data_IF_614116464063
#
_entry.id   IF_614116464063
#
_cell.length_a   1.000
_cell.length_b   1.000
_cell.length_c   1.000
_cell.angle_alpha   90.00
_cell.angle_beta   90.00
_cell.angle_gamma   90.00
#
_symmetry.space_group_name_H-M   'P 1'
#
loop_
_entity.id
_entity.type
_entity.pdbx_description
1 polymer ?
#
# COMPACT_ATOMS: atom_id res chain seq x y z
N UNK A 1 -6.66 56.82 -62.84
CA UNK A 1 -8.00 57.15 -61.80
C UNK A 1 -8.40 56.33 -60.58
N UNK A 2 -7.96 57.17 -59.68
CA UNK A 2 -8.78 57.11 -58.13
C UNK A 2 -9.39 56.23 -57.94
N UNK A 3 -8.75 55.96 -56.70
CA UNK A 3 -9.08 54.97 -55.63
C UNK A 3 -10.37 55.89 -54.57
N UNK A 4 -11.19 55.18 -54.30
CA UNK A 4 -12.18 55.62 -53.22
C UNK A 4 -12.21 54.82 -52.82
N UNK A 5 -12.00 54.82 -51.50
CA UNK A 5 -12.36 54.03 -50.76
C UNK A 5 -13.61 54.55 -49.44
N UNK A 6 -14.16 53.50 -49.27
CA UNK A 6 -15.26 53.79 -48.02
C UNK A 6 -16.47 53.12 -47.36
N UNK A 7 -16.75 52.71 -45.89
CA UNK A 7 -16.26 52.31 -45.09
C UNK A 7 -17.35 51.71 -44.24
N UNK A 8 -16.48 51.32 -42.79
CA UNK A 8 -17.20 51.31 -41.38
C UNK A 8 -18.14 50.17 -41.75
N UNK A 9 -18.36 48.73 -40.57
CA UNK A 9 -18.51 48.62 -39.65
C UNK A 9 -18.40 47.23 -38.71
N UNK A 10 -17.35 47.64 -37.65
CA UNK A 10 -17.73 47.37 -36.25
C UNK A 10 -18.05 46.00 -36.09
N UNK A 11 -17.05 45.53 -35.02
CA UNK A 11 -17.44 44.52 -34.01
C UNK A 11 -16.00 43.86 -33.19
N UNK A 12 -15.30 44.43 -32.94
CA UNK A 12 -14.23 44.64 -31.79
C UNK A 12 -14.89 44.68 -30.38
N UNK A 13 -15.60 43.64 -29.98
CA UNK A 13 -15.63 43.76 -28.70
C UNK A 13 -15.24 42.48 -28.02
N UNK A 14 -14.35 42.29 -27.15
CA UNK A 14 -14.72 41.54 -26.06
C UNK A 14 -14.26 39.48 -25.98
N UNK A 15 -13.65 39.24 -25.86
CA UNK A 15 -13.00 38.11 -25.11
C UNK A 15 -11.25 38.40 -25.09
N UNK A 16 -11.00 38.81 -23.60
CA UNK A 16 -10.73 38.64 -22.56
C UNK A 16 -9.57 37.23 -22.23
N UNK A 17 -8.66 37.66 -22.38
CA UNK A 17 -7.47 37.08 -21.37
C UNK A 17 -8.03 36.11 -20.26
N UNK A 18 -8.12 35.04 -20.92
CA UNK A 18 -8.15 33.90 -19.77
C UNK A 18 -7.36 32.47 -19.62
N UNK A 19 -6.01 32.68 -19.80
CA UNK A 19 -4.99 32.27 -20.29
C UNK A 19 -4.73 31.98 -18.54
N UNK A 20 -5.55 30.63 -17.70
CA UNK A 20 -5.58 29.93 -16.62
C UNK A 20 -4.35 29.35 -16.46
N UNK A 21 -3.27 30.11 -16.02
CA UNK A 21 -1.94 29.95 -15.45
C UNK A 21 -2.08 28.69 -14.71
N UNK A 22 -1.49 27.41 -15.51
CA UNK A 22 -1.52 25.97 -14.64
C UNK A 22 0.05 26.35 -13.74
N UNK A 23 0.54 27.14 -13.12
CA UNK A 23 2.02 26.84 -12.66
C UNK A 23 1.39 26.98 -11.36
N UNK A 24 2.77 26.08 -10.83
CA UNK A 24 3.21 25.61 -9.56
C UNK A 24 2.18 25.06 -8.55
N UNK A 25 2.41 23.64 -9.16
CA UNK A 25 2.50 22.44 -7.98
C UNK A 25 3.75 21.91 -8.39
N UNK A 26 4.92 22.42 -8.52
CA UNK A 26 5.95 22.43 -8.29
C UNK A 26 5.92 22.30 -6.54
N UNK A 27 5.35 21.15 -5.84
CA UNK A 27 5.85 21.21 -4.22
C UNK A 27 7.42 20.99 -4.57
N UNK A 28 7.67 22.17 -3.97
CA UNK A 28 9.08 22.61 -3.32
C UNK A 28 9.63 21.03 -2.66
N UNK A 29 9.89 20.00 -3.24
CA UNK A 29 10.63 18.88 -2.81
C UNK A 29 12.00 19.17 -1.74
N UNK A 30 11.35 19.74 -0.68
CA UNK A 30 12.25 19.62 0.21
C UNK A 30 12.46 17.85 0.39
N UNK A 31 13.58 17.75 0.17
CA UNK A 31 14.35 16.63 0.50
C UNK A 31 13.91 16.83 2.21
N UNK A 32 12.60 15.62 2.44
CA UNK A 32 11.86 15.28 3.43
C UNK A 32 13.67 14.27 3.44
N UNK A 33 14.39 14.65 4.82
CA UNK A 33 15.00 13.62 5.38
C UNK A 33 14.20 12.29 5.70
N UNK A 34 14.36 11.83 5.07
CA UNK A 34 13.80 10.02 4.98
C UNK A 34 14.18 9.93 6.31
N UNK A 35 13.15 10.21 6.95
CA UNK A 35 13.40 9.35 9.02
C UNK A 35 14.00 8.44 8.61
N UNK A 36 15.39 7.88 8.62
CA UNK A 36 15.27 6.06 8.05
C UNK A 36 15.08 5.17 9.07
N UNK A 37 14.03 4.35 8.24
CA UNK A 37 13.68 3.09 9.03
C UNK A 37 14.40 2.37 9.68
N UNK A 38 14.01 2.33 11.08
CA UNK A 38 14.83 1.80 12.04
C UNK A 38 13.94 1.03 13.31
N UNK A 39 14.50 -0.02 13.57
CA UNK A 39 14.47 -0.98 14.84
C UNK A 39 14.33 -0.31 15.73
N UNK A 40 13.93 -0.01 17.05
CA UNK A 40 14.03 0.00 18.38
C UNK A 40 14.01 -0.93 19.01
N UNK A 41 15.42 -1.39 19.63
CA UNK A 41 15.50 -1.71 20.53
C UNK A 41 15.89 -1.39 22.18
N UNK A 42 14.74 -2.58 22.85
CA UNK A 42 15.03 -2.48 24.70
C UNK A 42 16.32 -2.94 24.90
N UNK A 43 17.11 -2.95 25.02
CA UNK A 43 18.65 -3.29 26.45
C UNK A 43 18.43 -3.01 27.47
N UNK A 44 18.17 -4.06 28.00
CA UNK A 44 18.75 -3.02 30.11
C UNK A 44 17.50 -2.28 30.81
N UNK A 45 16.50 -1.59 29.87
CA UNK A 45 15.55 -0.30 30.28
C UNK A 45 16.35 0.80 29.40
N UNK A 46 17.15 0.60 28.42
CA UNK A 46 17.61 1.61 27.37
C UNK A 46 17.47 1.21 25.92
N UNK A 47 16.80 1.83 25.47
CA UNK A 47 16.04 2.01 23.65
C UNK A 47 17.23 2.34 22.79
N UNK A 48 17.97 1.25 21.94
CA UNK A 48 18.52 1.94 20.97
C UNK A 48 17.77 1.87 19.45
N UNK A 49 18.08 2.26 18.53
CA UNK A 49 17.68 2.68 17.36
C UNK A 49 18.49 2.18 16.36
N UNK A 50 18.46 1.09 15.55
CA UNK A 50 19.30 0.78 14.28
C UNK A 50 18.57 0.61 13.50
N UNK A 51 19.30 1.31 12.05
CA UNK A 51 18.82 1.45 10.96
C UNK A 51 18.59 0.29 10.24
N UNK A 52 17.32 0.01 9.33
CA UNK A 52 17.32 -1.23 8.91
C UNK A 52 18.50 -1.80 8.15
N UNK A 53 19.21 -1.14 7.34
CA UNK A 53 19.94 -1.74 5.94
C UNK A 53 21.28 -1.76 6.67
N UNK A 54 21.76 -1.59 8.22
CA UNK A 54 22.63 -2.21 8.98
C UNK A 54 22.34 -3.18 9.76
N UNK A 55 20.84 -3.82 9.59
CA UNK A 55 20.66 -5.18 10.03
C UNK A 55 20.33 -6.13 9.21
N UNK A 56 20.91 -6.94 9.48
CA UNK A 56 20.52 -9.26 9.00
C UNK A 56 19.70 -9.49 9.67
N UNK A 57 18.87 -10.17 9.32
CA UNK A 57 18.17 -11.53 10.16
C UNK A 57 18.29 -12.87 9.99
N UNK A 58 18.94 -13.69 10.73
CA UNK A 58 19.49 -14.90 10.60
C UNK A 58 19.02 -15.72 12.06
N UNK A 59 18.34 -16.72 11.81
CA UNK A 59 17.39 -17.42 12.66
C UNK A 59 16.52 -17.13 13.95
N UNK A 60 16.11 -15.92 13.80
CA UNK A 60 15.24 -14.75 14.73
C UNK A 60 15.89 -13.79 15.52
N UNK A 61 17.66 -13.91 15.23
CA UNK A 61 18.21 -12.73 15.46
C UNK A 61 19.00 -12.05 14.45
N UNK A 62 18.99 -10.61 14.79
CA UNK A 62 19.51 -9.58 14.25
C UNK A 62 21.24 -9.24 14.42
N UNK A 63 21.49 -9.17 13.28
CA UNK A 63 23.02 -8.78 13.65
C UNK A 63 23.79 -7.40 12.55
N UNK A 64 24.20 -7.02 13.22
CA UNK A 64 24.60 -5.74 13.02
C UNK A 64 25.50 -5.58 11.95
N UNK A 65 25.50 -5.52 10.70
CA UNK A 65 26.60 -5.57 9.74
C UNK A 65 27.56 -4.59 9.40
N UNK A 66 27.82 -3.74 9.92
CA UNK A 66 28.97 -2.88 10.63
C UNK A 66 29.14 -2.43 12.13
N UNK A 67 29.81 -2.85 12.77
CA UNK A 67 29.80 -2.34 13.91
C UNK A 67 30.14 -1.14 14.39
N UNK A 68 29.35 -0.28 14.75
CA UNK A 68 29.50 1.34 15.05
C UNK A 68 29.93 1.10 16.55
N UNK A 69 30.68 1.98 16.63
CA UNK A 69 30.39 2.56 18.39
C UNK A 69 28.65 2.76 19.10
N UNK A 70 29.14 1.77 20.26
CA UNK A 70 28.05 1.68 21.36
C UNK A 70 26.79 0.91 20.13
N UNK A 71 26.83 0.11 19.54
CA UNK A 71 26.20 -1.24 19.39
C UNK A 71 26.42 -2.40 19.16
N UNK A 72 25.77 -3.02 20.40
CA UNK A 72 26.26 -4.53 20.95
C UNK A 72 26.72 -5.72 20.02
N UNK A 73 27.83 -5.98 19.91
CA UNK A 73 28.78 -7.10 19.47
C UNK A 73 27.85 -8.60 18.99
N UNK A 74 26.69 -8.80 20.02
CA UNK A 74 26.19 -9.61 20.24
C UNK A 74 24.95 -9.88 19.33
N UNK A 75 24.60 -11.34 18.71
CA UNK A 75 23.31 -10.95 17.90
C UNK A 75 22.06 -10.54 18.76
N UNK A 76 20.95 -9.68 18.34
CA UNK A 76 19.79 -9.14 19.36
C UNK A 76 18.56 -9.78 19.06
N UNK A 77 17.98 -10.54 19.85
CA UNK A 77 16.86 -11.34 19.69
C UNK A 77 15.55 -10.64 19.53
N UNK A 78 14.86 -10.97 18.39
CA UNK A 78 13.32 -10.53 17.52
C UNK A 78 12.86 -10.06 19.06
N UNK A 79 12.55 -10.67 20.15
CA UNK A 79 12.09 -10.20 21.42
C UNK A 79 12.31 -8.74 22.09
N UNK A 80 13.71 -8.34 21.52
CA UNK A 80 14.21 -6.98 22.30
C UNK A 80 13.40 -5.88 21.43
N UNK A 81 13.14 -6.32 20.15
CA UNK A 81 12.40 -5.40 19.30
C UNK A 81 11.01 -4.64 19.48
N UNK A 82 11.39 -3.65 20.17
CA UNK A 82 10.22 -2.90 20.47
C UNK A 82 8.95 -2.50 19.20
N UNK A 83 9.99 -1.85 18.26
CA UNK A 83 8.73 -1.04 16.94
C UNK A 83 9.39 -0.94 16.05
N UNK A 84 8.87 -0.45 14.61
CA UNK A 84 9.92 0.00 14.20
C UNK A 84 9.64 1.87 13.71
N UNK A 85 10.86 2.51 13.80
CA UNK A 85 10.45 3.62 13.55
C UNK A 85 10.72 4.75 12.39
N UNK A 86 10.58 5.56 12.25
CA UNK A 86 10.53 6.48 10.77
C UNK A 86 8.84 6.58 10.14
N UNK A 87 9.18 7.53 8.91
CA UNK A 87 7.49 7.72 8.08
C UNK A 87 7.23 5.92 7.61
N UNK A 88 6.03 6.53 7.42
CA UNK A 88 5.33 5.18 6.29
C UNK A 88 5.97 5.64 5.07
N UNK A 89 6.29 4.43 4.06
CA UNK A 89 6.42 4.78 3.41
C UNK A 89 5.10 4.95 2.40
N UNK A 90 5.20 6.81 1.37
CA UNK A 90 4.26 7.39 0.79
C UNK A 90 3.41 5.92 -0.36
N UNK A 91 4.63 5.46 -0.79
CA UNK A 91 4.57 4.55 -1.85
C UNK A 91 2.87 3.27 -1.97
N UNK A 92 2.90 3.23 -0.32
CA UNK A 92 1.78 2.16 0.01
C UNK A 92 0.62 2.86 -0.37
N UNK A 93 0.44 4.14 0.49
CA UNK A 93 -1.04 4.89 0.35
C UNK A 93 -1.31 5.23 -1.11
N UNK A 94 0.21 5.56 -2.12
CA UNK A 94 -0.53 5.62 -3.46
C UNK A 94 -0.98 3.91 -4.13
N UNK A 95 -0.14 3.18 -3.79
CA UNK A 95 -0.36 1.53 -4.26
C UNK A 95 -2.00 1.21 -3.81
N UNK A 96 -2.54 1.78 -2.90
CA UNK A 96 -3.75 1.40 -2.42
C UNK A 96 -4.82 2.15 -3.47
N UNK A 97 -4.66 3.81 -3.84
CA UNK A 97 -5.24 4.06 -4.38
C UNK A 97 -5.30 3.78 -6.27
N UNK A 98 -4.40 3.40 -6.40
CA UNK A 98 -4.29 2.21 -8.07
C UNK A 98 -4.88 0.76 -7.82
N UNK A 99 -5.05 0.65 -6.59
CA UNK A 99 -5.81 -0.66 -6.84
C UNK A 99 -7.48 -0.28 -7.00
N UNK A 100 -7.28 0.71 -6.09
CA UNK A 100 -9.05 1.43 -5.70
C UNK A 100 -9.53 1.99 -7.82
N UNK A 101 -8.35 2.46 -8.28
CA UNK A 101 -8.47 2.30 -9.90
C UNK A 101 -8.34 1.35 -10.49
N UNK A 102 -8.44 0.25 -10.05
CA UNK A 102 -8.20 -0.97 -11.14
C UNK A 102 -6.83 -1.05 -11.63
N UNK A 103 -5.90 -0.43 -11.31
CA UNK A 103 -4.26 -0.58 -12.11
C UNK A 103 -3.52 -1.63 -10.80
N UNK A 104 -3.75 -3.01 -10.84
CA UNK A 104 -3.31 -3.93 -9.73
C UNK A 104 -1.11 -3.69 -10.25
N UNK A 105 -1.06 -3.79 -11.30
CA UNK A 105 0.24 -3.99 -11.85
C UNK A 105 1.35 -2.57 -11.38
N UNK A 106 0.74 -1.73 -11.45
CA UNK A 106 1.32 -0.33 -11.22
C UNK A 106 1.23 -0.06 -9.90
N UNK A 107 0.33 -0.70 -9.10
CA UNK A 107 0.57 -0.76 -7.60
C UNK A 107 1.62 -1.79 -7.46
N UNK A 108 1.77 -2.78 -7.95
CA UNK A 108 2.77 -4.02 -7.23
C UNK A 108 4.20 -3.18 -7.88
N UNK A 109 4.12 -2.37 -8.42
CA UNK A 109 5.32 -1.44 -8.96
C UNK A 109 5.68 -0.58 -7.80
N UNK A 110 4.61 -0.25 -7.20
CA UNK A 110 5.10 0.46 -5.60
C UNK A 110 5.80 -0.17 -4.53
N UNK A 111 4.72 -1.75 -4.43
CA UNK A 111 4.36 -2.54 -3.51
C UNK A 111 5.73 -3.14 -3.36
N UNK A 112 6.43 -4.11 -4.65
CA UNK A 112 7.46 -4.92 -4.27
C UNK A 112 8.67 -4.31 -3.96
N UNK A 113 9.60 -3.65 -3.92
CA UNK A 113 10.47 -2.82 -3.50
C UNK A 113 10.53 -2.46 -2.02
N UNK A 114 9.11 -2.21 -1.34
CA UNK A 114 8.92 -2.36 -0.02
C UNK A 114 8.82 -3.52 0.73
N UNK A 115 8.48 -4.42 0.28
CA UNK A 115 7.89 -5.58 0.54
C UNK A 115 9.68 -6.18 0.84
N UNK A 116 10.50 -6.40 -0.79
CA UNK A 116 11.81 -6.46 -0.40
C UNK A 116 12.96 -5.81 1.26
N UNK A 117 12.79 -4.61 0.64
CA UNK A 117 13.47 -3.73 1.79
C UNK A 117 12.85 -3.96 3.60
N UNK A 118 11.97 -4.30 3.44
CA UNK A 118 11.40 -4.21 4.73
C UNK A 118 10.62 -5.76 5.58
N UNK A 119 11.21 -6.99 4.43
CA UNK A 119 10.80 -7.97 4.34
C UNK A 119 11.41 -8.60 6.24
N UNK A 120 12.90 -7.84 6.31
CA UNK A 120 13.77 -7.89 7.59
C UNK A 120 12.55 -7.62 9.56
N UNK A 121 11.90 -6.68 8.96
CA UNK A 121 10.76 -6.05 9.96
C UNK A 121 9.49 -6.75 9.61
N UNK A 122 9.44 -7.72 8.92
CA UNK A 122 8.12 -8.49 8.87
C UNK A 122 7.51 -8.77 10.53
N UNK A 123 8.10 -9.68 11.52
CA UNK A 123 8.02 -10.13 12.87
C UNK A 123 8.19 -9.06 13.84
N UNK A 124 8.24 -7.34 13.18
CA UNK A 124 8.48 -6.46 14.38
C UNK A 124 7.54 -5.49 14.71
N UNK A 125 6.71 -5.53 15.50
CA UNK A 125 5.37 -4.64 16.52
C UNK A 125 5.81 -2.94 15.14
N UNK A 126 4.60 -2.81 14.66
CA UNK A 126 4.52 -1.53 13.89
C UNK A 126 5.14 -1.82 12.30
N UNK A 127 5.84 -2.41 11.96
CA UNK A 127 6.17 -3.16 10.39
C UNK A 127 5.32 -2.13 9.45
N UNK A 128 6.16 -1.98 7.88
CA UNK A 128 5.41 -1.48 7.15
C UNK A 128 5.03 -2.36 5.97
N UNK A 129 6.03 -3.92 6.50
CA UNK A 129 5.88 -4.79 5.14
C UNK A 129 4.41 -5.37 5.10
N UNK A 130 3.83 -5.93 6.84
CA UNK A 130 2.70 -6.25 6.66
C UNK A 130 1.78 -5.77 6.00
N UNK A 131 1.43 -3.69 6.16
CA UNK A 131 1.10 -3.24 5.54
C UNK A 131 0.56 -3.23 3.75
N UNK A 132 1.82 -3.33 3.56
CA UNK A 132 2.72 -3.69 1.78
C UNK A 132 2.25 -4.94 1.23
N UNK A 133 2.43 -6.25 1.79
CA UNK A 133 2.04 -7.34 2.11
C UNK A 133 0.56 -7.35 1.64
N UNK A 134 -0.03 -7.44 2.56
CA UNK A 134 -1.78 -6.97 2.86
C UNK A 134 -2.23 -6.35 1.50
N UNK A 135 -2.12 -4.77 1.17
CA UNK A 135 -1.67 -4.38 -0.56
C UNK A 135 -2.14 -5.28 -1.54
N UNK A 136 -0.60 -6.14 -1.72
CA UNK A 136 0.01 -6.77 -2.68
C UNK A 136 -0.61 -7.70 -2.75
N UNK A 137 -0.94 -8.52 -1.63
CA UNK A 137 -2.27 -9.49 -1.80
C UNK A 137 -3.18 -8.83 -2.32
N UNK A 138 -4.06 -8.12 -1.94
CA UNK A 138 -5.41 -7.42 -2.87
C UNK A 138 -5.21 -7.85 -4.09
N UNK A 139 -3.54 -7.56 -4.44
CA UNK A 139 -3.42 -6.76 -6.12
C UNK A 139 -3.22 -8.02 -6.78
N UNK A 140 -2.63 -9.04 -6.23
CA UNK A 140 -2.16 -10.21 -6.76
C UNK A 140 -3.78 -10.83 -6.80
N UNK A 141 -4.67 -10.62 -5.83
CA UNK A 141 -5.84 -11.02 -6.50
C UNK A 141 -7.19 -10.38 -7.27
N UNK A 142 -6.48 -9.51 -7.51
CA UNK A 142 -7.47 -9.17 -8.86
C UNK A 142 -7.16 -9.44 -9.89
N UNK A 143 -5.54 -9.93 -10.21
CA UNK A 143 -4.78 -10.43 -11.14
C UNK A 143 -4.92 -11.88 -11.25
N UNK A 144 -5.61 -12.60 -10.57
CA UNK A 144 -6.25 -14.00 -10.30
C UNK A 144 -4.92 -14.66 -10.09
N UNK A 145 -3.81 -14.26 -9.49
CA UNK A 145 -2.66 -14.87 -9.25
C UNK A 145 -2.30 -15.62 -8.34
N UNK A 146 -3.28 -16.73 -8.03
CA UNK A 146 -3.36 -17.56 -6.99
C UNK A 146 -2.41 -18.57 -6.17
N UNK A 147 -0.94 -18.54 -6.73
CA UNK A 147 -0.01 -18.49 -6.15
C UNK A 147 0.93 -17.86 -5.60
N UNK A 148 0.61 -16.88 -5.82
CA UNK A 148 1.09 -15.48 -5.36
C UNK A 148 0.57 -14.89 -4.20
N UNK A 149 -0.69 -14.92 -4.06
CA UNK A 149 -1.81 -14.95 -3.00
C UNK A 149 -1.54 -16.25 -1.92
N UNK A 150 -1.25 -17.55 -2.34
CA UNK A 150 -0.47 -18.35 -1.34
C UNK A 150 0.55 -17.90 -0.22
N UNK A 151 1.61 -17.94 -1.29
CA UNK A 151 2.85 -17.90 -1.28
C UNK A 151 2.49 -16.46 -0.20
N UNK A 152 2.24 -15.42 -0.29
CA UNK A 152 2.23 -13.97 0.55
C UNK A 152 0.96 -14.13 1.47
N UNK A 153 0.29 -14.66 1.71
CA UNK A 153 -0.71 -14.98 2.51
C UNK A 153 -0.19 -15.63 3.70
N UNK A 154 0.70 -17.11 3.27
CA UNK A 154 1.50 -17.71 4.10
C UNK A 154 2.62 -16.85 4.74
N UNK A 155 3.49 -15.61 4.13
CA UNK A 155 4.15 -15.07 4.68
C UNK A 155 3.92 -14.40 5.69
N UNK A 156 2.39 -13.63 5.47
CA UNK A 156 1.47 -12.65 6.41
C UNK A 156 1.81 -13.70 7.90
N UNK A 157 0.78 -15.14 7.30
CA UNK A 157 0.79 -15.71 8.63
C UNK A 157 1.58 -16.12 9.52
N UNK A 158 2.77 -16.22 9.02
CA UNK A 158 4.08 -16.97 9.87
C UNK A 158 4.99 -15.87 10.55
N UNK A 159 4.34 -14.53 9.91
CA UNK A 159 5.13 -13.25 10.47
C UNK A 159 3.89 -12.46 11.76
N UNK A 160 2.89 -12.92 11.54
CA UNK A 160 1.30 -13.13 12.90
C UNK A 160 1.05 -13.80 13.21
N UNK A 161 1.84 -15.06 13.87
CA UNK A 161 0.84 -16.59 14.42
C UNK A 161 -0.08 -15.83 15.00
N UNK A 162 0.10 -15.38 15.99
CA UNK A 162 -0.80 -15.01 17.35
C UNK A 162 -2.09 -14.44 17.29
N UNK A 163 -2.48 -13.82 15.75
CA UNK A 163 -3.40 -13.16 15.92
C UNK A 163 -4.38 -13.67 15.00
N UNK A 164 -4.80 -15.14 14.73
CA UNK A 164 -5.38 -15.75 13.87
C UNK A 164 -5.22 -15.57 12.12
N UNK A 165 -6.57 -15.71 11.75
CA UNK A 165 -6.78 -15.56 10.19
C UNK A 165 -6.58 -14.34 10.13
N UNK A 166 -5.82 -13.28 9.10
CA UNK A 166 -5.55 -12.06 8.53
C UNK A 166 -6.68 -12.03 8.06
N UNK A 167 -7.52 -11.19 8.44
CA UNK A 167 -8.73 -10.55 7.15
C UNK A 167 -8.41 -10.12 5.59
N UNK A 168 -7.19 -10.00 5.45
CA UNK A 168 -6.79 -9.85 4.09
C UNK A 168 -6.22 -10.78 3.67
N UNK A 169 -6.37 -12.15 4.21
CA UNK A 169 -6.24 -13.83 3.40
C UNK A 169 -7.67 -14.15 3.29
N UNK A 170 -8.53 -13.46 4.10
CA UNK A 170 -9.66 -13.73 4.00
C UNK A 170 -10.79 -13.28 2.67
N UNK A 171 -10.35 -12.21 2.45
CA UNK A 171 -10.74 -11.22 1.65
C UNK A 171 -9.88 -11.90 -0.04
N UNK A 172 -8.49 -11.88 0.24
CA UNK A 172 -8.19 -12.60 -0.93
C UNK A 172 -8.87 -13.84 -1.49
N UNK A 173 -9.28 -14.49 -0.69
CA UNK A 173 -9.83 -15.80 -0.83
C UNK A 173 -11.23 -15.66 -1.31
N UNK A 174 -11.99 -14.84 -0.79
CA UNK A 174 -13.25 -14.65 -1.33
C UNK A 174 -12.69 -13.82 -2.61
N UNK A 175 -11.91 -13.26 -3.03
CA UNK A 175 -11.96 -12.68 -4.54
C UNK A 175 -11.14 -13.48 -5.56
N UNK A 176 -10.58 -14.69 -4.82
CA UNK A 176 -10.14 -15.60 -6.09
C UNK A 176 -11.68 -16.82 -5.84
N UNK A 177 -12.41 -16.64 -5.39
CA UNK A 177 -13.92 -17.45 -5.74
C UNK A 177 -13.48 -17.80 -7.29
N UNK A 178 -14.34 -19.08 -7.72
CA UNK A 178 -14.17 -19.43 -9.03
C UNK A 178 -15.28 -18.81 -9.21
N UNK A 179 -15.05 -18.70 -10.71
CA UNK A 179 -16.77 -17.57 -11.81
C UNK A 179 -18.05 -18.92 -11.43
N UNK A 180 -17.60 -20.00 -11.22
CA UNK A 180 -18.66 -21.30 -10.97
C UNK A 180 -19.55 -20.95 -10.01
N UNK A 181 -18.99 -20.18 -8.91
CA UNK A 181 -20.39 -20.06 -7.45
C UNK A 181 -20.87 -18.60 -7.88
N UNK A 182 -21.96 -18.97 -7.60
CA UNK A 182 -23.13 -17.72 -7.94
C UNK A 182 -22.93 -16.05 -7.70
N UNK A 183 -23.30 -15.56 -8.58
CA UNK A 183 -22.52 -14.33 -8.16
C UNK A 183 -23.67 -13.60 -6.60
N UNK A 184 -25.02 -14.37 -6.36
CA UNK A 184 -25.73 -13.98 -5.09
C UNK A 184 -24.67 -14.46 -3.77
N UNK A 185 -23.71 -15.71 -4.00
CA UNK A 185 -22.95 -16.16 -3.20
C UNK A 185 -21.49 -15.33 -3.00
N UNK A 186 -20.75 -15.01 -4.12
CA UNK A 186 -19.91 -14.45 -3.77
C UNK A 186 -20.61 -12.78 -3.33
N UNK A 187 -21.24 -12.20 -3.84
CA UNK A 187 -21.77 -10.99 -3.20
C UNK A 187 -22.16 -10.94 -1.42
N UNK A 188 -22.80 -12.31 -0.94
CA UNK A 188 -22.53 -12.44 0.91
C UNK A 188 -21.24 -12.73 1.26
N UNK A 189 -20.50 -13.43 0.20
CA UNK A 189 -19.10 -13.73 0.79
C UNK A 189 -18.21 -12.75 1.39
N UNK A 190 -19.02 -11.18 0.27
CA UNK A 190 -17.86 -9.86 0.34
C UNK A 190 -18.58 -9.09 1.75
N UNK A 191 -20.02 -9.41 2.08
CA UNK A 191 -20.80 -8.72 2.99
C UNK A 191 -20.41 -9.35 4.61
N UNK A 192 -19.78 -11.00 4.62
CA UNK A 192 -19.56 -11.33 5.61
C UNK A 192 -18.21 -11.00 6.19
N UNK A 193 -17.52 -10.44 5.13
CA UNK A 193 -16.06 -9.76 5.54
C UNK A 193 -16.02 -8.62 5.87
N UNK A 194 -17.07 -7.72 4.96
CA UNK A 194 -17.55 -5.85 5.20
C UNK A 194 -18.38 -6.03 6.41
N UNK A 195 -18.13 -6.41 7.75
CA UNK A 195 -18.85 -6.06 8.89
C UNK A 195 -18.07 -5.37 9.93
N UNK A 196 -18.23 -5.21 10.75
CA UNK A 196 -17.76 -4.06 11.80
C UNK A 196 -16.88 -4.46 12.93
N UNK A 197 -16.39 -5.59 13.06
CA UNK A 197 -15.10 -6.42 13.56
C UNK A 197 -13.96 -6.25 12.36
N UNK A 198 -14.28 -6.52 11.15
CA UNK A 198 -13.13 -6.50 9.93
C UNK A 198 -12.59 -4.64 10.31
N UNK A 199 -11.05 -4.81 9.98
CA UNK A 199 -10.29 -3.26 9.96
C UNK A 199 -10.98 -2.54 8.64
N UNK A 200 -10.94 -1.60 9.02
CA UNK A 200 -11.64 -0.29 8.05
C UNK A 200 -10.83 -0.65 6.52
N UNK A 201 -9.62 -0.78 6.43
CA UNK A 201 -9.06 -0.60 4.83
C UNK A 201 -9.87 -2.22 4.48
N UNK A 202 -9.75 -3.27 5.03
CA UNK A 202 -10.48 -4.47 4.41
C UNK A 202 -12.25 -4.37 4.16
N UNK A 203 -12.71 -3.91 5.19
CA UNK A 203 -14.26 -3.38 5.05
C UNK A 203 -14.30 -2.54 3.70
N UNK A 204 -12.94 -1.99 3.61
CA UNK A 204 -13.74 -0.56 2.23
C UNK A 204 -13.36 -1.26 0.83
N UNK A 205 -12.52 -2.38 1.30
CA UNK A 205 -12.14 -3.27 -0.56
C UNK A 205 -13.29 -4.49 -0.57
N UNK A 206 -13.57 -5.17 0.50
CA UNK A 206 -14.55 -5.89 0.49
C UNK A 206 -16.02 -5.11 -0.12
N UNK A 207 -16.51 -4.04 0.40
CA UNK A 207 -17.52 -3.67 -0.48
C UNK A 207 -17.09 -2.71 -1.32
N UNK A 208 -16.18 -2.23 -1.75
CA UNK A 208 -15.80 -1.71 -3.03
C UNK A 208 -16.30 -3.15 -4.11
N UNK A 209 -15.18 -4.26 -4.18
CA UNK A 209 -15.13 -5.26 -4.41
C UNK A 209 -17.00 -5.92 -4.70
N UNK A 210 -17.83 -5.68 -3.97
CA UNK A 210 -19.07 -6.37 -3.68
C UNK A 210 -19.69 -5.30 -4.51
N UNK A 211 -19.81 -4.26 -4.60
CA UNK A 211 -20.60 -3.33 -5.51
C UNK A 211 -20.53 -3.32 -6.67
N UNK A 212 -18.98 -4.01 -7.72
CA UNK A 212 -18.97 -4.03 -8.70
C UNK A 212 -19.38 -5.41 -9.13
N UNK A 213 -19.80 -6.49 -8.18
CA UNK A 213 -20.32 -7.56 -8.71
C UNK A 213 -21.86 -6.97 -8.51
N UNK A 214 -22.60 -6.05 -7.51
CA UNK A 214 -24.15 -5.94 -7.65
C UNK A 214 -24.06 -5.29 -8.94
N UNK A 215 -23.09 -4.05 -9.64
CA UNK A 215 -23.16 -3.85 -10.50
C UNK A 215 -23.77 -4.81 -12.08
N UNK A 216 -22.78 -5.57 -11.95
CA UNK A 216 -22.84 -6.70 -12.97
C UNK A 216 -24.12 -7.34 -12.54
N UNK A 217 -24.43 -8.02 -11.47
CA UNK A 217 -25.58 -8.71 -11.34
C UNK A 217 -27.44 -8.24 -12.24
N UNK A 218 -26.97 -6.46 -11.74
CA UNK A 218 -28.25 -5.52 -12.17
C UNK A 218 -28.49 -5.79 -13.75
N UNK A 219 -27.06 -6.04 -14.20
CA UNK A 219 -26.68 -5.36 -16.16
C UNK A 219 -27.26 -6.75 -16.73
N UNK A 220 -27.30 -8.02 -15.80
CA UNK A 220 -28.00 -9.06 -16.62
C UNK A 220 -29.09 -9.76 -16.27
N UNK A 221 -29.74 -8.76 -15.89
CA UNK A 221 -31.03 -9.26 -15.19
C UNK A 221 -32.14 -7.82 -16.06
#
# INVERSE_FOLDING_TARGET
MTAKPHPLSRLLRGSAILALSFSAFASAQEAEVKDAISIVFTLNGASKSIAIDNLNLQADKFTVKTPAEGLPTIPLNLEWASHVSGGEPPQISEAVGLLLMNKPSDALALLDPIMEEHKITAKVPGNYWIKAARAALVAHSINRATSKCAEIGKEISDATPTAGDDPSVSLSNVMLTPLSVSINERIKAYADIANDSSPPEISAYASFFRGNLLKTAKRTK
#
